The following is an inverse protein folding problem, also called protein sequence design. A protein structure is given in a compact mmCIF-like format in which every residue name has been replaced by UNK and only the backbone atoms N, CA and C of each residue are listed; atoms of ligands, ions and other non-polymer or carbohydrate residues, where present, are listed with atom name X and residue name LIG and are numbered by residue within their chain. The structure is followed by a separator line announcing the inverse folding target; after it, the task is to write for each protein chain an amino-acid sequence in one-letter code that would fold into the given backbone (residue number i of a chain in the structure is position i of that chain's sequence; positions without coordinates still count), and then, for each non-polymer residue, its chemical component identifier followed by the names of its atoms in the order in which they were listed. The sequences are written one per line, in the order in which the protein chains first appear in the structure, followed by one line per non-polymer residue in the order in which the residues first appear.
data_IF_969463530818
#
_entry.id   IF_969463530818
#
_cell.length_a   1.000
_cell.length_b   1.000
_cell.length_c   1.000
_cell.angle_alpha   90.00
_cell.angle_beta   90.00
_cell.angle_gamma   90.00
#
_symmetry.space_group_name_H-M   'P 1'
#
loop_
_entity.id
_entity.type
_entity.pdbx_description
1 polymer ?
#
# COMPACT_ATOMS: atom_id res chain seq x y z
N UNK A 1 -24.72 77.56 -33.70
CA UNK A 1 -25.97 76.95 -33.29
C UNK A 1 -25.61 75.66 -32.80
N UNK A 2 -24.74 75.08 -31.73
CA UNK A 2 -24.22 73.87 -31.28
C UNK A 2 -25.06 73.05 -30.53
N UNK A 3 -25.86 71.94 -31.10
CA UNK A 3 -26.71 71.28 -30.64
C UNK A 3 -25.65 70.42 -29.92
N UNK A 4 -25.42 70.82 -28.32
CA UNK A 4 -25.08 69.76 -27.19
C UNK A 4 -26.00 68.91 -27.12
N UNK A 5 -25.85 67.77 -27.38
CA UNK A 5 -26.42 66.23 -27.17
C UNK A 5 -25.64 65.60 -26.45
N UNK A 6 -25.93 66.08 -24.61
CA UNK A 6 -25.56 65.21 -23.69
C UNK A 6 -26.46 64.16 -23.67
N UNK A 7 -25.31 63.15 -24.25
CA UNK A 7 -26.10 61.69 -23.54
C UNK A 7 -25.78 61.06 -22.23
N UNK A 8 -26.93 61.28 -21.48
CA UNK A 8 -27.12 60.64 -20.51
C UNK A 8 -27.02 59.34 -20.33
N UNK A 9 -26.01 58.64 -20.24
CA UNK A 9 -25.67 57.53 -19.57
C UNK A 9 -26.47 56.96 -18.43
N UNK A 10 -27.59 56.49 -18.44
CA UNK A 10 -28.42 55.99 -17.15
C UNK A 10 -27.33 54.91 -16.34
N UNK A 11 -27.35 54.74 -15.12
CA UNK A 11 -26.56 53.81 -14.26
C UNK A 11 -26.71 52.58 -14.74
N UNK A 12 -27.81 51.75 -14.80
CA UNK A 12 -28.58 50.95 -15.76
C UNK A 12 -27.22 50.25 -16.78
N UNK A 13 -27.35 51.06 -17.85
CA UNK A 13 -26.35 50.60 -18.68
C UNK A 13 -24.89 50.29 -18.63
N UNK A 14 -24.51 51.23 -17.64
CA UNK A 14 -22.85 51.24 -17.20
C UNK A 14 -22.88 49.61 -16.50
N UNK A 15 -23.94 49.35 -15.79
CA UNK A 15 -24.11 47.93 -14.83
C UNK A 15 -24.26 46.91 -16.03
N UNK A 16 -24.86 46.69 -16.90
CA UNK A 16 -25.25 46.12 -18.43
C UNK A 16 -23.89 45.68 -18.53
N UNK A 17 -23.00 46.59 -18.99
CA UNK A 17 -21.66 47.15 -19.73
C UNK A 17 -20.66 46.20 -18.79
N UNK A 18 -20.59 46.09 -17.68
CA UNK A 18 -19.80 45.80 -16.45
C UNK A 18 -20.03 44.50 -16.46
N UNK A 19 -21.36 43.94 -16.33
CA UNK A 19 -21.66 42.33 -16.44
C UNK A 19 -21.26 42.02 -17.53
N UNK A 20 -21.25 42.48 -18.72
CA UNK A 20 -20.78 41.49 -20.32
C UNK A 20 -19.57 41.49 -20.12
N UNK A 21 -18.93 42.37 -19.30
CA UNK A 21 -17.31 42.43 -19.14
C UNK A 21 -16.68 41.43 -18.21
N UNK A 22 -17.27 41.44 -17.37
CA UNK A 22 -17.17 40.99 -16.30
C UNK A 22 -17.28 39.16 -15.87
N UNK A 23 -18.12 38.76 -16.82
CA UNK A 23 -19.07 37.62 -16.43
C UNK A 23 -17.74 36.75 -17.21
N UNK A 24 -17.38 37.10 -18.34
CA UNK A 24 -16.23 36.31 -18.87
C UNK A 24 -15.07 36.48 -18.43
N UNK A 25 -14.53 37.22 -17.88
CA UNK A 25 -13.19 37.26 -17.02
C UNK A 25 -13.72 36.60 -15.16
N UNK A 26 -14.60 36.42 -15.33
CA UNK A 26 -14.76 35.74 -14.18
C UNK A 26 -14.81 33.89 -13.86
N UNK A 27 -15.68 33.80 -15.50
CA UNK A 27 -15.52 32.86 -16.01
C UNK A 27 -14.32 31.58 -16.40
N UNK A 28 -13.54 33.02 -17.05
CA UNK A 28 -12.25 31.98 -17.14
C UNK A 28 -11.32 31.92 -16.00
N UNK A 29 -11.77 32.83 -14.75
CA UNK A 29 -10.86 32.56 -13.25
C UNK A 29 -11.20 31.35 -12.83
N UNK A 30 -12.70 31.40 -12.58
CA UNK A 30 -13.45 29.90 -11.96
C UNK A 30 -13.01 28.79 -12.59
N UNK A 31 -13.11 29.04 -14.48
CA UNK A 31 -12.51 27.50 -15.15
C UNK A 31 -11.28 27.23 -14.66
N UNK A 32 -10.50 28.45 -14.83
CA UNK A 32 -8.89 27.82 -13.98
C UNK A 32 -8.71 27.23 -12.98
N UNK A 33 -9.14 27.82 -12.02
CA UNK A 33 -9.53 28.00 -10.39
C UNK A 33 -9.91 25.93 -10.35
N UNK A 34 -11.00 25.54 -10.82
CA UNK A 34 -11.24 24.32 -10.88
C UNK A 34 -10.27 22.97 -11.67
N UNK A 35 -10.19 23.83 -12.76
CA UNK A 35 -9.26 22.86 -13.41
C UNK A 35 -8.17 22.80 -12.65
N UNK A 36 -7.27 23.60 -12.09
CA UNK A 36 -5.90 22.99 -11.02
C UNK A 36 -6.57 22.04 -10.07
N UNK A 37 -7.96 22.81 -9.40
CA UNK A 37 -8.03 21.70 -8.27
C UNK A 37 -8.50 20.70 -8.97
N UNK A 38 -9.03 20.39 -9.99
CA UNK A 38 -8.82 18.80 -10.42
C UNK A 38 -8.09 17.98 -11.25
N UNK A 39 -7.08 18.75 -11.64
CA UNK A 39 -5.81 18.43 -11.42
C UNK A 39 -4.96 17.86 -10.23
N UNK A 40 -5.01 18.51 -9.31
CA UNK A 40 -4.20 17.62 -8.27
C UNK A 40 -5.22 16.64 -7.38
N UNK A 41 -6.58 16.65 -7.68
CA UNK A 41 -7.07 15.67 -7.01
C UNK A 41 -7.11 14.37 -7.82
N UNK A 42 -6.84 14.48 -9.68
CA UNK A 42 -6.41 13.14 -10.19
C UNK A 42 -5.27 13.14 -9.94
N UNK A 43 -4.13 13.76 -10.04
CA UNK A 43 -2.64 13.09 -9.72
C UNK A 43 -2.59 12.29 -8.46
N UNK A 44 -3.25 13.16 -6.77
CA UNK A 44 -3.59 12.49 -5.80
C UNK A 44 -4.19 11.15 -6.25
N UNK A 45 -5.03 10.72 -6.63
CA UNK A 45 -6.11 9.75 -7.36
C UNK A 45 -4.86 8.81 -7.82
N UNK A 46 -4.61 9.30 -8.97
CA UNK A 46 -3.38 8.67 -9.86
C UNK A 46 -2.12 7.91 -9.26
N UNK A 47 -1.62 8.19 -8.03
CA UNK A 47 -0.73 7.84 -7.10
C UNK A 47 -1.19 6.82 -5.88
N UNK A 48 -2.47 6.98 -5.80
CA UNK A 48 -3.16 5.96 -5.04
C UNK A 48 -3.49 4.50 -5.85
N UNK A 49 -3.77 4.81 -7.03
CA UNK A 49 -4.12 4.02 -7.46
C UNK A 49 -2.76 3.11 -8.27
N UNK A 50 -1.62 3.66 -8.44
CA UNK A 50 -0.59 3.33 -8.72
C UNK A 50 -0.20 2.30 -7.61
N UNK A 51 0.21 3.10 -6.30
CA UNK A 51 0.37 2.42 -4.82
C UNK A 51 -0.39 0.74 -4.58
N UNK A 52 -1.64 1.07 -4.77
CA UNK A 52 -2.84 -0.23 -4.81
C UNK A 52 -2.54 -1.65 -6.05
N UNK A 53 -2.07 -0.83 -7.45
CA UNK A 53 -2.22 -1.99 -8.05
C UNK A 53 -0.56 -2.55 -8.47
N UNK A 54 0.47 -1.72 -8.04
CA UNK A 54 1.65 -2.28 -8.14
C UNK A 54 2.00 -2.22 -7.01
N UNK A 55 1.51 -2.48 -5.83
CA UNK A 55 2.35 -2.85 -4.53
C UNK A 55 1.39 -3.43 -3.29
N UNK A 56 0.34 -2.99 -3.05
CA UNK A 56 -0.20 -3.75 -2.64
C UNK A 56 -1.69 -4.95 -3.07
N UNK A 57 -1.80 -4.93 -4.17
CA UNK A 57 -2.69 -5.94 -4.48
C UNK A 57 -2.02 -7.23 -5.12
N UNK A 58 -0.48 -7.14 -5.35
CA UNK A 58 0.38 -8.04 -6.19
C UNK A 58 0.33 -8.82 -4.59
N UNK A 59 0.71 -8.14 -3.40
CA UNK A 59 1.16 -8.56 -2.29
C UNK A 59 -0.18 -9.52 -1.38
N UNK A 60 -1.23 -8.89 -1.80
CA UNK A 60 -2.62 -9.23 -1.26
C UNK A 60 -2.92 -10.72 -2.32
N UNK A 61 -2.70 -10.76 -3.27
CA UNK A 61 -2.71 -11.89 -4.27
C UNK A 61 -2.05 -12.95 -3.73
N UNK A 62 -0.65 -12.74 -3.34
CA UNK A 62 0.33 -13.99 -3.02
C UNK A 62 -0.42 -14.33 -1.74
N UNK A 63 -0.79 -13.27 -0.60
CA UNK A 63 -1.11 -13.83 0.79
C UNK A 63 -2.47 -14.43 0.01
N UNK A 64 -3.85 -14.70 -0.64
CA UNK A 64 -4.58 -15.09 -0.61
C UNK A 64 -4.45 -16.64 -1.73
N UNK A 65 -2.98 -16.63 -2.39
CA UNK A 65 -2.84 -17.75 -2.91
C UNK A 65 -2.32 -19.11 -2.54
N UNK A 66 -1.05 -18.56 -1.27
CA UNK A 66 -0.35 -19.26 -0.15
C UNK A 66 -1.16 -19.24 1.16
N UNK A 67 -2.18 -18.81 0.81
CA UNK A 67 -3.46 -19.11 2.19
C UNK A 67 -2.30 -18.67 3.59
N UNK A 68 -1.82 -17.90 3.65
CA UNK A 68 -0.79 -17.71 4.97
C UNK A 68 -0.79 -17.66 6.51
N UNK A 69 -2.83 -17.09 6.51
CA UNK A 69 -3.23 -17.02 7.59
C UNK A 69 -3.38 -18.84 7.90
N UNK A 70 -3.19 -19.98 7.48
CA UNK A 70 -3.32 -21.10 7.69
C UNK A 70 -2.28 -21.68 8.81
N UNK A 71 -1.26 -21.02 8.44
CA UNK A 71 0.35 -21.93 8.85
C UNK A 71 1.07 -20.73 9.35
N UNK A 72 2.33 -21.24 10.43
CA UNK A 72 2.87 -20.32 10.89
C UNK A 72 3.72 -19.67 10.09
N UNK A 73 4.40 -18.52 10.28
CA UNK A 73 5.23 -18.10 9.03
C UNK A 73 6.42 -19.02 9.08
N UNK A 74 7.57 -19.50 10.23
CA UNK A 74 8.59 -19.61 9.88
C UNK A 74 8.30 -21.10 9.32
N UNK A 75 7.15 -21.71 9.22
CA UNK A 75 6.65 -22.92 8.63
C UNK A 75 7.03 -22.76 7.11
N UNK A 76 6.31 -21.39 6.83
CA UNK A 76 6.17 -21.33 5.11
C UNK A 76 7.60 -20.07 4.99
N UNK A 77 8.95 -20.26 5.28
CA UNK A 77 9.81 -19.44 5.50
C UNK A 77 10.29 -19.41 3.74
N UNK A 78 10.57 -20.93 3.48
CA UNK A 78 10.87 -21.00 2.08
C UNK A 78 9.86 -20.65 0.80
N UNK A 79 8.52 -20.37 1.41
CA UNK A 79 7.53 -19.37 0.54
C UNK A 79 7.34 -18.48 0.64
N UNK A 80 7.78 -17.49 1.72
CA UNK A 80 8.13 -16.40 1.63
C UNK A 80 9.38 -16.03 1.39
N UNK A 81 10.47 -16.14 1.33
CA UNK A 81 11.32 -16.21 0.83
C UNK A 81 11.52 -15.71 -0.49
N UNK A 82 10.77 -16.64 -0.99
CA UNK A 82 10.90 -17.03 -3.16
C UNK A 82 9.52 -16.11 -3.67
N UNK A 83 8.79 -15.85 -2.74
CA UNK A 83 7.88 -15.38 -3.51
C UNK A 83 7.43 -14.29 -3.17
N UNK A 84 6.94 -13.91 -1.24
CA UNK A 84 6.78 -12.59 -1.14
C UNK A 84 7.73 -11.91 -0.88
N UNK A 85 8.98 -11.98 -0.94
CA UNK A 85 9.91 -10.91 -0.47
C UNK A 85 10.22 -10.52 -1.54
N UNK A 86 10.35 -10.86 -2.88
CA UNK A 86 11.08 -10.64 -4.23
C UNK A 86 9.86 -9.75 -4.70
N UNK A 87 8.26 -9.89 -4.28
CA UNK A 87 7.30 -9.11 -4.95
C UNK A 87 7.21 -7.79 -3.89
N UNK A 88 7.66 -8.32 -2.39
CA UNK A 88 7.31 -6.77 -1.80
C UNK A 88 8.64 -6.09 -1.71
N UNK A 89 9.53 -6.45 -1.94
CA UNK A 89 10.51 -5.51 -2.27
C UNK A 89 10.43 -4.63 -3.54
N UNK A 90 10.11 -5.69 -4.48
CA UNK A 90 9.65 -4.79 -6.10
C UNK A 90 9.61 -3.61 -6.19
N UNK A 91 8.35 -2.79 -5.17
CA UNK A 91 8.05 -1.44 -5.50
C UNK A 91 7.95 -1.09 -3.69
N UNK A 92 8.58 -1.51 -3.40
CA UNK A 92 8.93 -0.97 -2.07
C UNK A 92 8.90 0.78 -1.87
N UNK A 93 9.18 1.59 -2.75
CA UNK A 93 9.08 2.61 -2.96
C UNK A 93 7.23 3.29 -2.89
N UNK A 94 6.58 2.63 -3.02
CA UNK A 94 5.25 2.71 -3.12
C UNK A 94 4.70 2.27 -1.87
N UNK A 95 5.26 1.85 -0.81
CA UNK A 95 4.72 1.79 0.73
C UNK A 95 4.73 2.85 1.07
N UNK A 96 3.88 2.50 2.07
CA UNK A 96 3.27 4.12 3.33
C UNK A 96 4.25 3.61 4.43
N UNK A 97 4.78 4.85 4.73
CA UNK A 97 5.37 4.79 6.23
C UNK A 97 5.45 3.66 7.12
N UNK A 98 4.06 3.97 7.52
CA UNK A 98 3.82 2.66 8.16
C UNK A 98 4.21 1.22 7.62
N UNK A 99 3.56 0.85 6.52
CA UNK A 99 4.03 -0.30 6.06
C UNK A 99 6.10 -0.57 5.70
N UNK A 100 6.50 0.57 5.41
CA UNK A 100 7.71 0.58 5.34
C UNK A 100 8.64 0.50 6.71
N UNK A 101 8.13 0.56 8.28
CA UNK A 101 8.50 0.84 9.16
C UNK A 101 8.55 -1.09 9.52
N UNK A 102 6.86 -1.37 9.60
CA UNK A 102 6.94 -2.84 9.76
C UNK A 102 7.82 -3.86 8.84
N UNK A 103 8.07 -3.24 7.45
CA UNK A 103 9.12 -4.05 6.78
C UNK A 103 10.72 -4.15 7.43
N UNK A 104 11.01 -2.89 7.56
CA UNK A 104 12.58 -2.69 8.20
C UNK A 104 12.25 -3.75 9.50
N UNK A 105 11.19 -3.74 10.67
CA UNK A 105 11.28 -4.51 11.55
C UNK A 105 11.48 -6.38 11.16
N UNK A 106 10.57 -6.55 9.81
CA UNK A 106 10.53 -7.74 9.60
C UNK A 106 11.76 -8.08 9.33
N UNK A 107 12.66 -7.18 8.84
CA UNK A 107 14.20 -7.35 8.16
C UNK A 107 15.16 -7.56 8.66
N UNK A 108 14.77 -6.84 10.19
CA UNK A 108 16.01 -6.92 11.71
C UNK A 108 15.60 -8.04 12.03
N UNK A 109 14.33 -8.52 12.37
CA UNK A 109 14.17 -10.27 12.73
C UNK A 109 14.36 -11.11 12.13
N UNK A 110 15.05 -11.08 10.90
CA UNK A 110 15.48 -12.38 9.87
C UNK A 110 17.21 -11.66 10.07
N UNK A 111 17.92 -10.38 10.21
CA UNK A 111 18.75 -10.19 10.43
C UNK A 111 19.61 -10.92 12.14
N UNK A 112 18.97 -10.11 13.24
CA UNK A 112 19.37 -9.98 14.23
C UNK A 112 19.23 -11.89 15.12
N UNK A 113 19.19 -12.61 14.38
CA UNK A 113 19.27 -14.07 14.58
C UNK A 113 20.22 -14.70 13.48
N UNK A 114 20.20 -14.23 12.50
CA UNK A 114 20.73 -14.91 11.88
C UNK A 114 19.91 -15.90 11.83
N UNK A 115 18.70 -16.22 10.99
CA UNK A 115 17.95 -16.74 11.03
C UNK A 115 18.15 -17.68 9.36
N UNK A 116 19.15 -18.25 9.87
CA UNK A 116 19.40 -19.02 8.82
C UNK A 116 18.56 -19.80 8.90
N UNK A 117 16.73 -20.12 8.41
CA UNK A 117 15.88 -20.71 8.38
C UNK A 117 16.04 -22.26 7.56
N UNK A 118 17.38 -22.54 7.38
CA UNK A 118 17.63 -23.72 6.72
C UNK A 118 17.62 -22.75 5.42
N UNK A 119 18.61 -22.93 4.76
CA UNK A 119 18.48 -22.96 2.79
C UNK A 119 19.10 -24.74 3.61
N UNK A 120 18.32 -25.23 4.04
CA UNK A 120 18.23 -26.96 4.26
C UNK A 120 16.79 -27.47 3.91
N UNK A 121 16.80 -27.06 2.76
CA UNK A 121 15.65 -28.11 2.12
C UNK A 121 14.97 -28.21 2.73
N UNK A 122 13.18 -28.47 2.50
CA UNK A 122 12.13 -29.94 2.47
C UNK A 122 12.80 -30.67 2.37
N UNK A 123 12.98 -31.58 3.39
CA UNK A 123 13.41 -33.22 3.96
C UNK A 123 14.45 -33.54 3.31
N UNK A 124 15.58 -32.79 2.55
CA UNK A 124 16.64 -33.65 1.94
C UNK A 124 17.55 -34.26 3.03
N UNK A 125 17.63 -35.38 3.28
CA UNK A 125 18.77 -36.29 3.50
C UNK A 125 19.64 -35.92 4.85
N UNK A 126 19.47 -36.20 6.14
CA UNK A 126 20.50 -36.64 6.75
C UNK A 126 21.65 -37.52 6.10
N UNK A 127 23.12 -36.68 5.98
CA UNK A 127 24.28 -37.53 5.49
C UNK A 127 24.13 -38.74 5.99
N UNK A 128 23.61 -39.75 4.68
CA UNK A 128 24.71 -40.76 5.15
C UNK A 128 25.93 -41.31 5.37
N UNK A 129 26.83 -40.32 6.40
CA UNK A 129 27.69 -40.56 6.63
C UNK A 129 27.90 -41.67 7.71
N UNK A 130 28.21 -42.85 8.01
CA UNK A 130 28.12 -43.28 9.29
C UNK A 130 29.31 -42.34 10.31
N UNK A 131 28.86 -41.73 11.16
CA UNK A 131 30.09 -41.75 12.45
C UNK A 131 30.22 -40.31 12.64
N UNK A 132 29.06 -39.50 11.76
CA UNK A 132 28.94 -38.13 12.54
C UNK A 132 27.56 -37.30 12.47
N UNK A 133 27.49 -37.48 13.58
CA UNK A 133 26.09 -36.48 14.43
C UNK A 133 26.51 -35.08 14.53
N UNK A 134 25.97 -34.14 13.35
CA UNK A 134 25.71 -33.23 13.33
C UNK A 134 24.28 -33.21 14.44
N UNK A 135 24.57 -32.94 15.54
CA UNK A 135 23.27 -32.55 16.12
C UNK A 135 22.46 -31.78 15.27
N UNK A 136 20.92 -31.40 14.75
CA UNK A 136 20.09 -30.84 13.76
C UNK A 136 20.33 -29.15 14.63
N UNK A 137 20.82 -28.07 14.27
CA UNK A 137 20.75 -27.14 14.16
C UNK A 137 19.27 -26.92 14.75
N UNK A 138 18.62 -26.52 15.92
CA UNK A 138 17.62 -26.33 16.36
C UNK A 138 17.34 -24.66 16.83
N UNK A 139 16.74 -24.12 15.37
CA UNK A 139 16.32 -22.81 16.03
C UNK A 139 15.60 -22.84 16.81
N UNK A 140 16.08 -21.68 18.03
CA UNK A 140 15.43 -21.21 19.19
C UNK A 140 13.77 -20.82 19.15
N UNK A 141 12.89 -21.41 20.00
CA UNK A 141 11.70 -20.73 19.76
C UNK A 141 11.09 -19.51 19.87
N UNK A 142 12.31 -18.58 20.78
CA UNK A 142 11.87 -17.06 20.92
C UNK A 142 12.20 -16.28 19.76
N UNK A 143 13.72 -16.89 18.78
CA UNK A 143 13.18 -16.51 17.54
C UNK A 143 12.49 -16.83 16.29
N UNK A 144 11.81 -18.27 16.28
CA UNK A 144 10.12 -18.85 15.27
C UNK A 144 9.44 -17.39 15.71
N UNK A 145 9.37 -17.18 17.28
CA UNK A 145 7.95 -16.31 17.72
C UNK A 145 8.16 -14.65 17.31
N UNK A 146 9.47 -14.61 17.45
CA UNK A 146 9.89 -13.09 16.83
C UNK A 146 9.79 -12.85 15.35
N UNK A 147 10.52 -13.60 14.29
CA UNK A 147 10.02 -13.89 13.07
C UNK A 147 8.34 -13.91 12.78
N UNK A 148 7.32 -14.39 13.58
CA UNK A 148 5.91 -14.70 13.22
C UNK A 148 5.43 -13.57 13.50
N UNK A 149 5.95 -13.20 14.74
CA UNK A 149 4.71 -11.71 15.01
C UNK A 149 5.64 -10.55 14.10
N UNK A 150 7.06 -10.12 13.57
CA UNK A 150 7.34 -9.50 12.66
C UNK A 150 6.52 -9.61 11.41
N UNK A 151 6.40 -11.13 10.74
CA UNK A 151 5.89 -10.78 10.12
C UNK A 151 4.18 -11.09 10.07
N UNK A 152 3.97 -11.42 10.94
CA UNK A 152 1.99 -11.03 11.07
C UNK A 152 2.07 -9.58 11.03
N UNK A 153 2.63 -8.40 11.68
CA UNK A 153 2.50 -7.55 12.25
C UNK A 153 2.59 -7.14 10.73
N UNK A 154 3.78 -7.08 9.68
CA UNK A 154 4.18 -6.10 8.43
C UNK A 154 2.89 -6.92 7.92
N UNK A 155 2.35 -8.03 7.72
CA UNK A 155 1.31 -8.42 7.04
C UNK A 155 -0.24 -7.39 7.26
N UNK A 156 -0.70 -7.53 8.29
CA UNK A 156 -1.52 -6.88 8.51
C UNK A 156 -1.53 -5.66 8.59
N UNK A 157 -0.43 -4.50 8.90
CA UNK A 157 -0.05 -3.19 7.85
C UNK A 157 -0.44 -3.25 6.51
N UNK A 158 0.43 -4.29 5.83
CA UNK A 158 -0.14 -3.98 4.29
C UNK A 158 -1.78 -4.56 4.14
N UNK A 159 -2.38 -5.24 5.01
CA UNK A 159 -3.89 -5.37 4.30
C UNK A 159 -4.76 -4.11 4.96
N UNK A 160 -4.28 -3.61 5.83
CA UNK A 160 -4.78 -2.37 6.80
C UNK A 160 -4.71 -1.16 5.52
N UNK A 161 -3.29 -1.16 5.15
CA UNK A 161 -3.52 -0.16 4.54
C UNK A 161 -3.99 -0.35 2.99
N UNK A 162 -4.07 -1.93 2.79
CA UNK A 162 -4.61 -2.06 1.34
C UNK A 162 -6.11 -2.27 1.33
N UNK A 163 -6.78 -2.43 2.22
CA UNK A 163 -7.94 -2.46 2.31
C UNK A 163 -8.42 -0.83 2.42
N UNK A 164 -8.14 0.28 3.25
CA UNK A 164 -8.35 1.43 3.22
C UNK A 164 -8.17 2.05 2.05
N UNK A 165 -7.21 1.77 1.24
CA UNK A 165 -6.79 2.40 0.21
C UNK A 165 -7.65 2.10 -1.28
N UNK A 166 -8.27 0.41 -0.92
CA UNK A 166 -9.37 0.05 -2.16
C UNK A 166 -10.58 0.93 -1.60
N UNK A 167 -11.09 0.94 -0.19
CA UNK A 167 -12.06 1.79 0.12
C UNK A 167 -12.23 3.24 -0.77
N UNK A 168 -11.06 3.72 -0.57
CA UNK A 168 -10.69 4.86 -1.04
C UNK A 168 -11.06 5.13 -2.91
N UNK A 169 -10.64 4.08 -3.29
CA UNK A 169 -10.41 4.03 -4.81
C UNK A 169 -11.52 3.42 -5.39
N UNK A 170 -12.92 2.88 -3.98
CA UNK A 170 -13.89 1.94 -4.86
C UNK A 170 -13.81 0.96 -5.21
N UNK A 171 -12.61 0.81 -5.27
CA UNK A 171 -12.73 -0.92 -5.67
C UNK A 171 -12.53 -1.98 -4.60
N UNK A 172 -12.96 -3.38 -4.99
CA UNK A 172 -13.31 -4.34 -4.18
C UNK A 172 -12.21 -4.91 -2.87
N UNK A 173 -12.32 -5.11 -1.81
CA UNK A 173 -11.88 -4.87 -0.58
C UNK A 173 -11.16 -6.67 -0.16
N UNK A 174 -10.23 -7.13 -1.43
CA UNK A 174 -10.01 -8.33 -1.03
C UNK A 174 -9.25 -8.29 0.48
N UNK A 175 -8.12 -7.11 0.88
CA UNK A 175 -7.63 -7.16 1.89
C UNK A 175 -8.44 -7.46 3.24
N UNK A 176 -9.56 -6.85 3.27
CA UNK A 176 -10.84 -7.47 4.70
C UNK A 176 -10.83 -8.86 4.52
N UNK A 177 -11.21 -9.44 3.58
CA UNK A 177 -11.14 -10.69 3.32
C UNK A 177 -9.98 -11.57 3.92
N UNK A 178 -8.89 -11.15 3.76
CA UNK A 178 -7.54 -12.08 4.55
C UNK A 178 -7.42 -11.78 6.23
N UNK A 179 -7.80 -10.40 5.95
CA UNK A 179 -7.70 -9.82 7.30
C UNK A 179 -8.61 -10.31 8.42
N UNK A 180 -10.20 -10.44 8.25
CA UNK A 180 -10.30 -11.20 8.99
C UNK A 180 -10.24 -12.86 9.46
N UNK A 181 -8.96 -13.62 8.44
CA UNK A 181 -8.71 -14.73 8.61
C UNK A 181 -7.98 -14.78 9.27
N UNK A 182 -7.06 -13.96 9.65
CA UNK A 182 -6.07 -13.73 10.48
C UNK A 182 -6.05 -12.85 12.07
N UNK A 183 -7.29 -12.72 12.09
CA UNK A 183 -8.34 -12.24 13.23
C UNK A 183 -8.86 -13.37 13.85
N UNK A 184 -9.25 -14.59 12.73
CA UNK A 184 -9.97 -15.49 13.40
C UNK A 184 -8.87 -16.79 13.89
N UNK A 185 -7.65 -16.63 13.41
CA UNK A 185 -6.55 -17.32 13.94
C UNK A 185 -5.56 -17.21 15.19
N UNK A 186 -5.97 -16.06 15.76
CA UNK A 186 -5.29 -15.10 16.97
C UNK A 186 -6.38 -15.47 17.64
N UNK A 187 -7.38 -15.34 17.41
CA UNK A 187 -8.06 -15.81 18.40
C UNK A 187 -8.68 -17.36 18.90
N UNK A 188 -7.52 -18.32 17.96
CA UNK A 188 -7.94 -20.01 18.54
C UNK A 188 -6.56 -20.31 19.32
#
# INVERSE_FOLDING_TARGET
MIVLVSHWFTNADVWKTIGMYAVPVISVFASYLVGRLQNSLQQRQSVRKDRYNNFYLPIIKILMRGKYWNVKPYQIHSAVAKNFMPTLEKHLELADTETAEKYYLFLSSLIDYEVDLGIEQDAVESSKIPGNVIDPYVIPKTHKESYNQSFNALVRCILQSGSQLSNKLRYPDLAATILAKYVERENK
#
